data_IF_331039290640
#
_entry.id   IF_331039290640
#
_cell.length_a   1.000
_cell.length_b   1.000
_cell.length_c   1.000
_cell.angle_alpha   90.00
_cell.angle_beta   90.00
_cell.angle_gamma   90.00
#
_symmetry.space_group_name_H-M   'P 1'
#
loop_
_entity.id
_entity.type
_entity.pdbx_description
1 polymer ?
#
# COMPACT_ATOMS: atom_id res chain seq x y z
N UNK A 1 2.04 28.79 -71.42
CA UNK A 1 2.46 27.49 -71.66
C UNK A 1 3.32 26.54 -71.13
N UNK A 2 2.51 26.08 -70.20
CA UNK A 2 3.39 25.12 -69.10
C UNK A 2 4.59 25.64 -67.91
N UNK A 3 4.54 25.16 -67.00
CA UNK A 3 4.17 23.24 -65.88
C UNK A 3 3.91 23.71 -64.72
N UNK A 4 2.59 23.58 -64.10
CA UNK A 4 2.50 23.00 -63.18
C UNK A 4 3.42 21.54 -61.99
N UNK A 5 4.21 22.07 -61.11
CA UNK A 5 4.93 21.62 -60.26
C UNK A 5 4.31 21.00 -59.49
N UNK A 6 4.13 19.41 -59.88
CA UNK A 6 3.24 18.41 -58.37
C UNK A 6 4.30 18.24 -57.20
N UNK A 7 3.58 18.69 -56.24
CA UNK A 7 4.39 17.85 -54.95
C UNK A 7 3.79 16.71 -54.64
N UNK A 8 4.27 15.47 -54.87
CA UNK A 8 4.13 14.53 -53.75
C UNK A 8 4.59 14.40 -52.72
N UNK A 9 3.22 14.74 -51.90
CA UNK A 9 3.75 13.90 -50.02
C UNK A 9 3.52 12.98 -50.12
N UNK A 10 4.20 12.29 -49.73
CA UNK A 10 4.32 10.62 -49.14
C UNK A 10 3.79 10.77 -47.33
N UNK A 11 2.65 10.97 -47.18
CA UNK A 11 2.76 10.86 -45.77
C UNK A 11 3.02 9.39 -45.15
N UNK A 12 4.01 9.38 -44.26
CA UNK A 12 4.56 7.96 -43.57
C UNK A 12 3.26 7.63 -42.60
N UNK A 13 2.11 6.70 -42.87
CA UNK A 13 1.27 6.35 -41.41
C UNK A 13 2.14 5.60 -40.05
N UNK A 14 2.59 6.78 -39.45
CA UNK A 14 2.61 6.23 -37.70
C UNK A 14 1.38 5.11 -36.74
N UNK A 15 1.73 3.84 -37.08
CA UNK A 15 0.73 3.26 -36.25
C UNK A 15 1.03 3.39 -34.85
N UNK A 16 -0.14 4.05 -34.06
CA UNK A 16 -0.30 4.66 -32.54
C UNK A 16 -0.57 3.04 -32.12
N UNK A 17 0.84 2.40 -31.34
CA UNK A 17 0.06 1.19 -30.68
C UNK A 17 -0.76 1.62 -29.49
N UNK A 18 -2.47 1.78 -29.12
CA UNK A 18 -2.68 2.11 -28.17
C UNK A 18 -2.72 1.28 -27.04
N UNK A 19 -2.04 1.10 -25.87
CA UNK A 19 -2.16 0.54 -25.05
C UNK A 19 -3.51 0.37 -23.98
N UNK A 20 -4.29 -0.22 -24.66
CA UNK A 20 -5.31 -0.17 -23.60
C UNK A 20 -5.29 -0.44 -22.02
N UNK A 21 -5.88 0.64 -21.48
CA UNK A 21 -6.08 0.63 -19.79
C UNK A 21 -6.79 -0.96 -19.63
N UNK A 22 -5.55 -1.62 -18.65
CA UNK A 22 -6.05 -2.31 -17.88
C UNK A 22 -7.14 -2.25 -17.21
N UNK A 23 -8.08 -3.05 -17.43
CA UNK A 23 -9.64 -2.53 -16.91
C UNK A 23 -8.99 -2.28 -14.94
N UNK A 24 -9.65 -1.07 -14.78
CA UNK A 24 -9.60 -0.92 -13.17
C UNK A 24 -10.52 -1.47 -12.65
N UNK A 25 -10.01 -2.78 -11.96
CA UNK A 25 -11.18 -3.48 -11.36
C UNK A 25 -12.15 -2.88 -10.91
N UNK A 26 -12.97 -2.79 -10.82
CA UNK A 26 -14.49 -1.83 -10.65
C UNK A 26 -14.14 -2.66 -9.07
N UNK A 27 -14.37 -1.36 -8.45
CA UNK A 27 -14.17 -1.29 -7.21
C UNK A 27 -15.32 -1.42 -6.17
N UNK A 28 -16.16 -2.85 -6.13
CA UNK A 28 -17.00 -2.95 -5.32
C UNK A 28 -17.17 -1.70 -4.04
N UNK A 29 -18.18 -0.75 -4.34
CA UNK A 29 -18.44 0.43 -3.67
C UNK A 29 -19.31 0.06 -2.38
N UNK A 30 -18.58 -0.30 -1.13
CA UNK A 30 -19.08 -0.55 0.41
C UNK A 30 -19.07 0.91 0.51
N UNK A 31 -20.30 1.57 0.72
CA UNK A 31 -20.42 3.01 0.82
C UNK A 31 -20.78 2.84 2.58
N UNK A 32 -19.75 3.27 3.14
CA UNK A 32 -19.82 3.95 4.10
C UNK A 32 -20.46 5.49 3.62
N UNK A 33 -21.86 5.13 3.80
CA UNK A 33 -22.84 6.31 4.45
C UNK A 33 -22.77 7.30 5.48
N UNK A 34 -22.13 8.18 4.86
CA UNK A 34 -21.73 9.67 6.07
C UNK A 34 -23.36 10.29 6.55
N UNK A 35 -23.75 9.26 7.69
CA UNK A 35 -24.66 9.96 8.55
C UNK A 35 -24.37 10.23 9.90
N UNK A 36 -24.51 11.81 10.65
CA UNK A 36 -23.98 11.60 12.02
C UNK A 36 -24.66 11.10 13.03
N UNK A 37 -23.87 10.69 14.08
CA UNK A 37 -24.16 9.71 14.85
C UNK A 37 -23.72 8.37 15.02
N UNK A 38 -22.26 7.67 15.22
CA UNK A 38 -22.08 6.41 15.52
C UNK A 38 -22.35 5.43 14.25
N UNK A 39 -20.71 4.76 13.90
CA UNK A 39 -20.54 3.61 13.47
C UNK A 39 -21.75 2.48 13.46
N UNK A 40 -22.38 2.10 12.69
CA UNK A 40 -23.07 0.92 12.81
C UNK A 40 -23.60 0.11 11.55
N UNK A 41 -23.13 -1.44 11.41
CA UNK A 41 -22.68 -1.89 10.52
C UNK A 41 -23.41 -3.05 10.42
N UNK A 42 -24.19 -3.41 9.08
CA UNK A 42 -24.38 -4.23 8.40
C UNK A 42 -23.64 -5.29 7.17
N UNK A 43 -24.37 -5.98 6.85
CA UNK A 43 -23.34 -7.23 5.71
C UNK A 43 -24.54 -7.63 4.81
N UNK A 44 -24.30 -7.28 3.90
CA UNK A 44 -25.12 -8.18 2.62
C UNK A 44 -24.06 -9.56 2.41
N UNK A 45 -24.15 -10.54 2.55
CA UNK A 45 -23.04 -12.27 1.93
C UNK A 45 -23.20 -12.53 0.86
N UNK A 46 -22.30 -11.74 -0.15
CA UNK A 46 -22.29 -12.07 -1.20
C UNK A 46 -20.85 -13.27 -1.76
N UNK A 47 -21.55 -14.49 -1.58
CA UNK A 47 -20.29 -15.72 -1.38
C UNK A 47 -19.98 -15.84 -3.27
N UNK A 48 -18.85 -15.97 -3.40
CA UNK A 48 -17.81 -16.39 -4.47
C UNK A 48 -16.70 -17.14 -3.88
N UNK A 49 -16.73 -18.49 -4.23
CA UNK A 49 -15.60 -18.81 -3.72
C UNK A 49 -14.17 -19.42 -4.82
N UNK A 50 -12.93 -19.06 -5.15
CA UNK A 50 -11.56 -19.27 -5.60
C UNK A 50 -11.37 -20.34 -5.51
N UNK A 51 -11.15 -21.13 -6.72
CA UNK A 51 -10.53 -22.19 -7.29
C UNK A 51 -8.60 -22.15 -6.62
N UNK A 52 -7.96 -22.78 -6.02
CA UNK A 52 -7.12 -23.70 -6.04
C UNK A 52 -5.72 -24.34 -7.08
N UNK A 53 -5.16 -23.39 -7.58
CA UNK A 53 -4.09 -24.24 -8.13
C UNK A 53 -2.59 -23.97 -7.93
N UNK A 54 -2.31 -25.79 -7.88
CA UNK A 54 -1.21 -25.83 -6.83
C UNK A 54 0.07 -26.09 -7.77
N UNK A 55 1.36 -25.11 -7.53
CA UNK A 55 2.21 -25.30 -8.49
C UNK A 55 3.27 -25.74 -7.82
N UNK A 56 3.79 -26.90 -8.15
CA UNK A 56 5.38 -27.72 -7.74
C UNK A 56 6.78 -27.01 -7.80
N UNK A 57 7.36 -26.83 -6.69
CA UNK A 57 8.72 -26.04 -7.10
C UNK A 57 9.82 -26.91 -6.93
N UNK A 58 10.79 -27.15 -8.45
CA UNK A 58 11.66 -27.69 -8.42
C UNK A 58 13.13 -26.91 -7.48
N UNK A 59 13.51 -27.76 -6.84
CA UNK A 59 14.44 -27.41 -5.85
C UNK A 59 16.29 -28.05 -6.27
N UNK A 60 16.67 -26.53 -6.84
CA UNK A 60 18.19 -26.61 -6.96
C UNK A 60 18.96 -26.37 -6.12
N UNK A 61 20.09 -27.38 -5.64
CA UNK A 61 21.00 -27.52 -5.23
C UNK A 61 22.50 -26.79 -5.10
N UNK A 62 22.96 -25.57 -4.49
CA UNK A 62 24.22 -25.16 -4.71
C UNK A 62 25.16 -25.27 -3.82
N UNK A 63 26.27 -25.96 -4.14
CA UNK A 63 27.38 -25.98 -2.36
C UNK A 63 27.91 -24.77 -1.90
N UNK A 64 28.43 -25.64 -0.50
CA UNK A 64 28.85 -24.75 0.33
C UNK A 64 30.13 -24.26 0.11
N UNK A 65 30.05 -23.09 0.56
CA UNK A 65 31.14 -22.28 0.95
C UNK A 65 31.71 -22.20 2.75
N UNK A 66 33.09 -22.13 2.65
CA UNK A 66 33.94 -22.16 3.92
C UNK A 66 33.25 -20.99 5.06
N UNK A 67 33.88 -21.95 6.10
CA UNK A 67 33.62 -21.46 7.47
C UNK A 67 33.90 -19.88 7.96
N UNK A 68 32.88 -19.17 8.28
CA UNK A 68 33.25 -18.02 8.91
C UNK A 68 33.09 -17.73 10.56
N UNK A 69 34.54 -17.25 10.97
CA UNK A 69 34.45 -17.40 12.83
C UNK A 69 33.23 -16.54 13.24
N UNK A 70 33.04 -17.39 14.17
CA UNK A 70 31.41 -17.31 15.14
C UNK A 70 31.57 -16.03 15.60
N UNK A 71 30.77 -14.71 14.92
CA UNK A 71 30.78 -13.13 15.33
C UNK A 71 29.56 -13.31 16.73
N UNK A 72 29.92 -13.53 17.83
CA UNK A 72 28.88 -13.05 18.64
C UNK A 72 27.78 -12.04 18.67
N UNK A 73 27.12 -12.37 17.81
CA UNK A 73 25.66 -11.90 18.23
C UNK A 73 24.90 -11.79 18.82
N UNK A 74 25.32 -10.87 20.14
CA UNK A 74 23.93 -10.68 21.06
C UNK A 74 22.80 -10.58 20.78
N UNK A 75 21.30 -11.83 20.86
CA UNK A 75 20.41 -12.07 20.49
C UNK A 75 19.92 -10.81 21.17
N UNK A 76 19.81 -9.45 20.53
CA UNK A 76 18.40 -8.89 21.07
C UNK A 76 16.96 -10.03 21.03
N UNK A 77 16.67 -9.83 22.10
CA UNK A 77 14.91 -10.61 22.36
C UNK A 77 13.90 -9.39 21.61
N UNK A 78 14.06 -10.37 20.44
CA UNK A 78 12.77 -9.55 19.69
C UNK A 78 11.57 -9.73 20.23
N UNK A 79 11.14 -9.31 21.09
CA UNK A 79 9.69 -8.92 21.74
C UNK A 79 9.00 -8.96 20.17
N UNK A 80 7.84 -10.06 19.80
CA UNK A 80 6.87 -9.43 19.14
C UNK A 80 5.99 -8.09 18.94
N UNK A 81 5.94 -7.45 18.24
CA UNK A 81 5.37 -6.11 18.07
C UNK A 81 3.72 -6.31 18.67
N UNK A 82 3.71 -5.45 19.16
CA UNK A 82 2.06 -4.70 19.80
C UNK A 82 1.70 -3.46 19.40
N UNK A 83 0.27 -3.85 18.98
CA UNK A 83 -0.20 -2.08 18.12
C UNK A 83 -0.50 -1.43 20.06
N UNK A 84 -0.19 -0.03 19.89
CA UNK A 84 -0.21 0.80 21.30
C UNK A 84 1.31 0.81 22.10
N UNK A 85 2.24 -0.11 21.16
CA UNK A 85 3.52 0.09 22.08
C UNK A 85 4.40 1.36 21.65
N UNK A 86 3.68 2.01 20.53
CA UNK A 86 4.34 3.31 20.21
C UNK A 86 3.51 4.33 20.86
N UNK A 87 4.50 5.33 21.58
CA UNK A 87 3.59 6.96 21.82
C UNK A 87 4.23 7.46 20.69
N UNK A 88 4.97 7.23 19.43
CA UNK A 88 5.55 8.03 18.91
C UNK A 88 4.66 8.51 17.30
N UNK A 89 5.39 9.30 16.69
CA UNK A 89 4.67 10.45 15.15
C UNK A 89 4.32 8.61 14.38
N UNK A 90 3.80 8.97 13.56
CA UNK A 90 3.73 7.86 12.46
C UNK A 90 4.62 7.55 12.06
N UNK A 91 6.13 7.91 11.74
CA UNK A 91 7.34 7.46 10.98
C UNK A 91 7.74 6.33 11.79
N UNK A 92 7.69 6.57 13.10
CA UNK A 92 8.14 5.71 14.69
C UNK A 92 7.27 4.27 14.10
N UNK A 93 5.94 4.73 14.07
CA UNK A 93 4.82 3.19 13.96
C UNK A 93 5.69 2.04 12.48
N UNK A 94 5.87 3.44 11.55
CA UNK A 94 6.19 2.64 9.87
C UNK A 94 7.62 2.45 10.28
N UNK A 95 8.33 2.14 11.14
CA UNK A 95 9.59 2.10 11.06
C UNK A 95 9.69 1.05 12.16
N UNK A 96 8.92 0.66 13.35
CA UNK A 96 8.99 -0.42 14.12
C UNK A 96 7.74 -1.78 12.84
N UNK A 97 6.94 -1.85 12.47
CA UNK A 97 6.70 -2.27 11.31
C UNK A 97 7.23 -3.29 10.89
N UNK A 98 8.04 -1.84 9.60
CA UNK A 98 9.05 -2.61 8.66
C UNK A 98 10.32 -3.13 9.34
N UNK A 99 10.58 -2.87 10.97
CA UNK A 99 11.96 -3.64 11.07
C UNK A 99 11.57 -4.76 11.69
N UNK A 100 10.39 -5.33 12.14
CA UNK A 100 9.72 -6.49 12.73
C UNK A 100 9.80 -7.26 11.50
N UNK A 101 8.94 -6.53 10.65
CA UNK A 101 9.24 -7.80 8.85
C UNK A 101 10.53 -7.65 8.56
N UNK A 102 11.70 -6.96 8.75
CA UNK A 102 12.97 -7.34 7.96
C UNK A 102 13.32 -6.12 7.35
N UNK A 103 12.38 -5.46 6.98
CA UNK A 103 12.62 -4.46 6.19
C UNK A 103 13.32 -3.26 6.14
N UNK A 104 14.13 -2.75 5.27
CA UNK A 104 15.14 -1.23 5.25
C UNK A 104 13.74 -0.26 6.10
N UNK A 105 14.77 0.67 6.09
CA UNK A 105 13.74 2.09 7.38
C UNK A 105 13.71 2.78 6.41
N UNK A 106 12.35 3.56 6.28
CA UNK A 106 12.38 4.54 5.33
C UNK A 106 12.30 5.91 5.86
N UNK A 107 12.66 6.92 4.63
CA UNK A 107 12.94 8.03 5.02
C UNK A 107 11.41 9.09 5.25
N UNK A 108 11.39 10.02 5.92
CA UNK A 108 10.48 10.14 6.41
C UNK A 108 10.52 11.91 5.37
N UNK A 109 9.56 12.23 4.53
CA UNK A 109 9.65 13.27 3.66
C UNK A 109 8.47 14.34 3.51
N UNK A 110 8.96 15.39 3.11
CA UNK A 110 7.94 16.38 3.80
C UNK A 110 7.39 16.65 2.28
N UNK A 111 7.91 16.81 1.38
CA UNK A 111 7.11 16.50 -0.09
C UNK A 111 6.13 15.62 -0.11
N UNK A 112 6.44 14.35 0.23
CA UNK A 112 5.31 13.22 0.49
C UNK A 112 4.09 13.58 1.48
N UNK A 113 4.76 14.18 2.77
CA UNK A 113 3.34 14.35 3.67
C UNK A 113 2.51 15.80 3.36
N UNK A 114 3.39 16.51 2.50
CA UNK A 114 2.23 17.71 1.71
C UNK A 114 1.40 16.87 0.94
N UNK A 115 2.25 15.96 0.42
CA UNK A 115 1.22 15.14 -0.91
C UNK A 115 -0.08 14.31 -0.44
N UNK A 116 0.21 13.79 0.78
CA UNK A 116 -0.99 12.56 1.41
C UNK A 116 -1.72 13.70 2.39
N UNK A 117 -1.52 14.94 2.43
CA UNK A 117 -2.05 15.88 2.94
C UNK A 117 -3.04 15.91 1.74
N UNK A 118 -2.78 16.53 1.10
CA UNK A 118 -3.21 16.86 0.17
C UNK A 118 -4.43 16.36 -0.49
N UNK A 119 -4.40 14.40 -0.99
CA UNK A 119 -4.83 13.32 -1.08
C UNK A 119 -5.80 13.15 -0.21
N UNK A 120 -5.64 13.58 1.52
CA UNK A 120 -6.51 13.21 1.97
C UNK A 120 -7.72 14.23 2.26
N UNK A 121 -7.28 15.52 2.22
CA UNK A 121 -8.15 16.58 1.82
C UNK A 121 -9.02 16.49 0.81
N UNK A 122 -8.68 15.98 -0.44
CA UNK A 122 -9.49 15.78 -1.42
C UNK A 122 -10.12 14.35 -2.05
N UNK A 123 -9.86 13.48 -0.86
CA UNK A 123 -10.88 12.42 -0.68
C UNK A 123 -11.97 12.76 0.03
N UNK A 124 -12.94 13.45 -0.27
CA UNK A 124 -14.22 14.01 0.06
C UNK A 124 -15.55 13.01 -0.50
N UNK A 125 -16.17 12.32 0.18
CA UNK A 125 -16.92 11.54 0.01
C UNK A 125 -16.49 10.19 -0.21
N UNK A 126 -15.35 9.78 -0.29
CA UNK A 126 -14.58 8.22 -0.61
C UNK A 126 -13.19 8.43 -0.40
N UNK A 127 -12.27 7.32 -0.56
CA UNK A 127 -11.19 7.18 -0.88
C UNK A 127 -10.54 7.08 -2.30
N UNK A 128 -10.10 8.30 -2.47
CA UNK A 128 -9.90 9.07 -4.15
C UNK A 128 -8.50 9.08 -3.84
N UNK A 129 -7.88 8.19 -4.77
CA UNK A 129 -6.47 8.30 -4.79
C UNK A 129 -6.07 9.58 -6.17
N UNK A 130 -4.89 10.41 -5.66
CA UNK A 130 -4.59 11.09 -6.37
C UNK A 130 -2.76 11.38 -6.00
N UNK A 131 -2.11 10.35 -7.57
CA UNK A 131 -0.59 11.24 -7.73
C UNK A 131 0.00 11.88 -7.66
N UNK A 132 0.61 12.66 -6.38
CA UNK A 132 1.39 13.91 -6.79
C UNK A 132 2.59 14.12 -7.35
N UNK A 133 3.12 14.88 -8.12
CA UNK A 133 4.51 15.08 -8.35
C UNK A 133 5.09 14.16 -7.53
N UNK A 134 5.90 13.55 -7.89
CA UNK A 134 7.79 13.02 -6.66
C UNK A 134 6.77 11.63 -5.95
N UNK A 135 5.31 11.44 -6.20
CA UNK A 135 4.64 10.24 -6.12
C UNK A 135 4.67 8.96 -6.16
N UNK A 136 5.42 7.69 -5.91
CA UNK A 136 5.35 6.83 -6.70
C UNK A 136 4.28 5.53 -6.42
N UNK A 137 3.63 5.50 -5.20
CA UNK A 137 2.76 4.72 -5.01
C UNK A 137 2.25 5.03 -3.88
N UNK A 138 0.69 4.50 -3.44
CA UNK A 138 -0.25 5.99 -2.29
C UNK A 138 -0.90 4.63 -1.66
N UNK A 139 -1.09 4.58 -0.18
CA UNK A 139 -2.17 4.54 0.06
C UNK A 139 -3.26 5.06 0.83
N UNK A 140 -4.74 4.52 1.00
CA UNK A 140 -5.24 5.58 1.53
C UNK A 140 -6.32 4.25 2.33
N UNK A 141 -7.08 4.73 3.55
CA UNK A 141 -7.83 4.35 4.47
C UNK A 141 -8.86 5.43 5.43
N UNK A 142 -10.30 5.10 5.68
CA UNK A 142 -10.32 5.91 7.09
C UNK A 142 -10.05 5.67 8.66
N UNK A 143 -9.52 6.67 9.02
CA UNK A 143 -9.15 6.56 10.63
C UNK A 143 -9.69 8.08 11.40
N UNK A 144 -8.71 8.29 12.23
CA UNK A 144 -8.33 9.64 12.79
C UNK A 144 -7.42 9.96 13.54
N UNK A 145 -6.70 10.72 13.67
CA UNK A 145 -5.38 11.71 13.90
C UNK A 145 -4.89 11.06 14.89
N UNK A 146 -5.17 9.84 16.44
CA UNK A 146 -4.65 9.01 17.08
C UNK A 146 -5.03 7.61 16.56
N UNK A 147 -5.70 6.87 15.50
CA UNK A 147 -5.19 5.70 15.07
C UNK A 147 -4.22 5.14 14.18
N UNK A 148 -3.20 5.97 13.82
CA UNK A 148 -2.25 5.32 12.43
C UNK A 148 -2.00 3.98 12.86
N UNK A 149 -1.49 3.66 14.28
CA UNK A 149 -1.16 2.15 14.03
C UNK A 149 -2.16 0.89 14.01
N UNK A 150 -3.50 1.35 14.10
CA UNK A 150 -4.60 0.52 14.07
C UNK A 150 -4.99 0.55 12.23
N UNK A 151 -4.58 1.81 11.67
CA UNK A 151 -5.13 1.94 10.25
C UNK A 151 -3.84 1.20 9.57
N UNK A 152 -2.85 1.27 10.03
CA UNK A 152 -1.34 1.13 9.31
C UNK A 152 -1.42 -1.05 8.94
N UNK A 153 -1.42 -0.89 10.74
CA UNK A 153 -1.15 -2.59 11.03
C UNK A 153 -2.85 -3.62 9.89
N UNK A 154 -3.44 -2.78 10.78
CA UNK A 154 -5.10 -3.16 10.77
C UNK A 154 -5.94 -3.46 9.34
N UNK A 155 -5.51 -1.47 8.94
CA UNK A 155 -6.11 -1.35 7.60
C UNK A 155 -5.09 -1.96 6.39
N UNK A 156 -4.15 -1.65 6.23
CA UNK A 156 -3.12 -1.74 5.28
C UNK A 156 -2.11 -3.33 5.78
N UNK A 157 -1.36 -3.16 6.41
CA UNK A 157 -0.89 -4.72 6.16
C UNK A 157 -1.03 -5.99 6.44
N UNK A 158 -2.34 -6.04 7.29
CA UNK A 158 -3.31 -7.04 7.57
C UNK A 158 -4.14 -7.54 6.65
N UNK A 159 -4.14 -6.73 4.94
CA UNK A 159 -4.69 -7.27 3.95
C UNK A 159 -3.22 -8.74 3.70
N UNK A 160 -2.42 -9.10 3.82
CA UNK A 160 -1.85 -9.88 3.64
C UNK A 160 -1.20 -10.59 5.03
N UNK A 161 -1.87 -11.44 5.69
CA UNK A 161 -1.98 -11.65 7.22
C UNK A 161 -0.46 -12.57 7.76
N UNK A 162 0.24 -12.87 6.58
CA UNK A 162 1.41 -13.71 6.38
C UNK A 162 2.49 -13.71 5.97
N UNK A 163 2.62 -11.77 6.48
CA UNK A 163 3.65 -10.79 5.81
C UNK A 163 4.62 -11.37 7.01
N UNK A 164 5.60 -11.35 6.91
CA UNK A 164 6.77 -11.04 7.81
C UNK A 164 6.48 -10.50 9.12
N UNK A 165 7.14 -10.67 10.70
CA UNK A 165 6.58 -9.63 11.27
C UNK A 165 5.43 -9.42 11.86
N UNK A 166 4.40 -10.07 11.88
CA UNK A 166 3.10 -9.85 11.96
C UNK A 166 2.83 -10.49 12.62
N UNK A 167 3.30 -11.75 13.12
CA UNK A 167 3.06 -12.88 14.09
C UNK A 167 2.15 -13.28 14.76
N UNK A 168 0.73 -13.12 13.69
CA UNK A 168 -0.36 -13.84 13.94
C UNK A 168 -1.23 -12.08 14.45
N UNK A 169 -0.72 -10.91 14.44
CA UNK A 169 -1.72 -10.19 15.03
C UNK A 169 -2.85 -9.48 14.36
N UNK A 170 -2.86 -9.88 13.25
CA UNK A 170 -3.86 -9.70 12.63
C UNK A 170 -5.29 -10.28 13.02
N UNK A 171 -5.10 -11.24 13.71
CA UNK A 171 -6.32 -12.10 14.20
C UNK A 171 -6.98 -10.81 14.99
N UNK A 172 -6.10 -9.95 15.51
CA UNK A 172 -7.10 -8.79 16.52
C UNK A 172 -7.11 -7.24 15.53
N UNK A 173 -5.79 -7.02 14.96
CA UNK A 173 -5.63 -5.95 14.00
C UNK A 173 -6.63 -5.68 13.13
N UNK A 174 -6.73 -6.83 12.24
CA UNK A 174 -7.71 -6.61 11.62
C UNK A 174 -9.42 -6.48 11.49
N UNK A 175 -10.08 -6.72 12.55
CA UNK A 175 -11.29 -6.93 13.31
C UNK A 175 -11.88 -5.17 12.73
N UNK A 176 -12.93 -5.33 12.39
CA UNK A 176 -13.84 -4.07 11.58
C UNK A 176 -13.02 -3.60 10.24
N UNK A 177 -12.13 -4.19 9.86
CA UNK A 177 -11.66 -3.63 8.44
C UNK A 177 -11.91 -4.81 6.95
N UNK A 178 -12.80 -4.14 5.90
CA UNK A 178 -12.96 -5.27 5.09
C UNK A 178 -12.48 -4.73 3.66
N UNK A 179 -11.35 -5.89 3.49
CA UNK A 179 -10.23 -5.73 2.15
C UNK A 179 -11.09 -5.59 0.87
N UNK A 180 -11.95 -6.48 1.07
CA UNK A 180 -12.78 -6.91 -0.62
C UNK A 180 -11.43 -7.76 -1.14
N UNK A 181 -10.42 -8.47 -0.61
CA UNK A 181 -9.77 -9.73 -1.03
C UNK A 181 -8.45 -8.38 -2.36
N UNK A 182 -8.40 -7.10 -1.60
CA UNK A 182 -7.50 -6.42 -1.93
C UNK A 182 -6.25 -6.71 -1.09
N UNK A 183 -4.79 -6.57 -1.65
CA UNK A 183 -3.56 -6.54 -1.10
C UNK A 183 -2.55 -5.31 -1.51
N UNK A 184 -3.31 -4.80 -2.21
CA UNK A 184 -2.42 -3.32 -3.24
C UNK A 184 -1.54 -2.79 -1.87
N UNK A 185 -2.20 -2.41 -0.75
CA UNK A 185 -1.87 -1.32 0.73
C UNK A 185 0.02 -2.24 1.17
N UNK A 186 -0.94 -3.51 1.68
CA UNK A 186 -0.05 -4.19 2.04
C UNK A 186 1.29 -4.66 1.36
N UNK A 187 1.17 -4.79 -0.19
CA UNK A 187 2.60 -4.45 -1.34
C UNK A 187 3.46 -3.54 -1.28
N UNK A 188 2.52 -2.34 -1.43
CA UNK A 188 3.00 -1.10 -1.58
C UNK A 188 3.98 -0.96 -0.05
N UNK A 189 3.66 -1.15 1.17
CA UNK A 189 3.99 -0.54 2.49
C UNK A 189 5.13 -1.53 2.62
N UNK A 190 5.11 -3.18 2.40
CA UNK A 190 6.46 -4.09 2.26
C UNK A 190 7.24 -4.04 0.93
N UNK A 191 7.05 -3.51 -0.03
CA UNK A 191 7.64 -2.92 -0.93
C UNK A 191 9.42 -2.62 -0.76
N UNK A 192 10.65 -2.80 -0.83
CA UNK A 192 12.01 -2.48 -1.01
C UNK A 192 12.42 -1.68 -2.02
N UNK A 193 10.92 -1.31 -2.68
CA UNK A 193 11.53 -0.54 -4.05
C UNK A 193 11.73 1.14 -3.64
N UNK A 194 11.01 1.30 -2.57
CA UNK A 194 10.76 2.35 -1.70
C UNK A 194 11.59 2.43 -0.75
N UNK A 195 12.11 3.88 -0.70
CA UNK A 195 13.22 4.61 0.37
C UNK A 195 12.75 6.12 1.24
N UNK A 196 11.50 6.64 0.55
CA UNK A 196 10.70 7.85 1.29
C UNK A 196 9.44 7.41 1.70
N UNK A 197 8.65 8.55 2.60
CA UNK A 197 7.69 7.91 2.96
C UNK A 197 7.18 9.33 3.28
N UNK A 198 5.68 9.90 3.51
CA UNK A 198 4.88 10.96 3.67
C UNK A 198 3.49 10.29 4.36
N UNK A 199 2.89 10.86 5.24
CA UNK A 199 1.76 9.76 5.78
C UNK A 199 0.92 11.67 6.39
N UNK A 200 -0.26 11.38 6.35
CA UNK A 200 -0.67 12.78 6.55
C UNK A 200 -2.67 12.45 7.10
N UNK A 201 -3.26 13.21 7.70
CA UNK A 201 -4.68 12.98 7.71
C UNK A 201 -5.26 14.67 7.79
N UNK A 202 -6.29 14.59 7.18
CA UNK A 202 -7.08 15.85 7.08
C UNK A 202 -8.09 15.56 8.05
N UNK A 203 -8.34 16.53 9.03
CA UNK A 203 -9.52 16.27 9.30
C UNK A 203 -11.22 16.66 9.03
N UNK A 204 -11.11 16.98 7.79
CA UNK A 204 -12.32 17.04 7.29
C UNK A 204 -13.04 16.03 6.67
N UNK A 205 -11.85 15.05 6.19
CA UNK A 205 -11.86 13.76 5.64
C UNK A 205 -11.68 12.30 6.26
N UNK A 206 -11.03 12.36 7.15
CA UNK A 206 -11.06 11.68 8.28
C UNK A 206 -9.93 10.49 7.67
N UNK A 207 -9.58 10.35 6.57
CA UNK A 207 -8.46 9.99 5.70
C UNK A 207 -7.26 9.54 5.95
N UNK A 208 -6.48 8.84 6.30
CA UNK A 208 -4.97 8.62 6.34
C UNK A 208 -4.90 8.41 5.06
N UNK A 209 -3.99 9.18 4.63
CA UNK A 209 -2.93 8.97 2.92
C UNK A 209 -1.56 8.97 3.44
N UNK A 210 -0.71 7.86 2.90
CA UNK A 210 0.69 7.61 2.82
C UNK A 210 1.16 7.62 1.55
N UNK A 211 2.25 8.25 0.90
CA UNK A 211 2.88 8.37 -0.19
C UNK A 211 4.18 7.85 -0.49
N UNK A 212 4.86 7.37 -0.94
CA UNK A 212 5.87 6.32 -0.78
C UNK A 212 7.27 7.00 -2.33
N UNK A 213 7.98 6.87 -2.49
CA UNK A 213 8.97 7.03 -3.64
C UNK A 213 10.31 6.36 -3.23
#
# INVERSE_FOLDING_TARGET
>A
MFALKTLSVLAVVATVAVAAPTPAEEGVAINKRWGGRGYHWWSESGSTTPTTTVVTVVTETAEAAAPAQPATTTAASTSTPTIGSSTGDYISIVSKWRSAGGLPALTQDSTLEANALKTSTNSVGGLIHELNPGTMAQVLAPGSASDFEEVYVGGWLCEIPSLAGLDGICSTASQGWSYGGQTGHATILTSTSYSKIGCAISSNTNVWACDLA
#
